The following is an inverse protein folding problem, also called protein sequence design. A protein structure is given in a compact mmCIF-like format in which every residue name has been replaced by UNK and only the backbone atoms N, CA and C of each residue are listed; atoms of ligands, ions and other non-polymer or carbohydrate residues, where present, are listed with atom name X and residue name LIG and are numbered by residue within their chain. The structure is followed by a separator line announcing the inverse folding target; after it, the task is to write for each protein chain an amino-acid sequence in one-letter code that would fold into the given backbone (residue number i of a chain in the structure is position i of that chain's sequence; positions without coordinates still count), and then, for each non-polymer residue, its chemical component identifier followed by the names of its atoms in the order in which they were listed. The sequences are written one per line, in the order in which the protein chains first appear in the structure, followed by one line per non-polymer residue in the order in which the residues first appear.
data_IF_413182392708
#
_entry.id   IF_413182392708
#
_cell.length_a   1.000
_cell.length_b   1.000
_cell.length_c   1.000
_cell.angle_alpha   90.00
_cell.angle_beta   90.00
_cell.angle_gamma   90.00
#
_symmetry.space_group_name_H-M   'P 1'
#
loop_
_entity.id
_entity.type
_entity.pdbx_description
1 polymer ?
#
# COMPACT_ATOMS: atom_id res chain seq x y z
N UNK A 1 50.62 12.70 -39.60
CA UNK A 1 49.85 11.63 -39.10
C UNK A 1 49.80 11.59 -37.89
N UNK A 2 48.30 12.23 -37.62
CA UNK A 2 47.99 12.69 -36.34
C UNK A 2 47.16 11.46 -35.44
N UNK A 3 47.46 11.52 -34.78
CA UNK A 3 47.26 10.10 -33.53
C UNK A 3 45.42 9.97 -32.93
N UNK A 4 44.48 9.56 -33.95
CA UNK A 4 43.15 9.03 -33.56
C UNK A 4 43.19 8.55 -32.04
N UNK A 5 43.47 8.46 -31.38
CA UNK A 5 43.44 7.41 -30.12
C UNK A 5 42.85 8.54 -28.54
N UNK A 6 42.59 10.10 -28.57
CA UNK A 6 42.34 10.40 -27.63
C UNK A 6 41.03 11.05 -28.03
N UNK A 7 40.60 11.26 -29.13
CA UNK A 7 38.79 11.71 -29.48
C UNK A 7 37.62 10.28 -28.84
N UNK A 8 38.28 9.18 -28.34
CA UNK A 8 37.51 7.71 -28.18
C UNK A 8 37.27 7.65 -26.82
N UNK A 9 38.28 8.77 -25.57
CA UNK A 9 37.80 8.76 -24.17
C UNK A 9 36.88 9.68 -23.72
N UNK A 10 36.67 10.52 -24.62
CA UNK A 10 35.13 11.38 -23.91
C UNK A 10 33.97 10.69 -23.89
N UNK A 11 33.84 9.47 -24.61
CA UNK A 11 32.56 8.64 -25.00
C UNK A 11 32.24 7.87 -23.75
N UNK A 12 33.22 7.34 -22.86
CA UNK A 12 33.11 6.27 -21.61
C UNK A 12 32.89 7.08 -20.39
N UNK A 13 32.39 8.19 -20.05
CA UNK A 13 31.97 8.62 -19.00
C UNK A 13 30.96 9.61 -19.12
N UNK A 14 30.10 9.02 -18.98
CA UNK A 14 28.37 10.21 -19.09
C UNK A 14 26.97 9.48 -19.57
N UNK A 15 27.44 7.94 -19.04
CA UNK A 15 25.89 7.72 -18.96
C UNK A 15 25.51 7.54 -17.98
N UNK A 16 24.65 9.04 -17.59
CA UNK A 16 24.09 9.36 -16.63
C UNK A 16 22.39 8.76 -16.74
N UNK A 17 22.62 7.52 -15.57
CA UNK A 17 21.34 6.97 -14.59
C UNK A 17 20.58 8.16 -14.74
N UNK A 18 19.55 8.33 -15.74
CA UNK A 18 18.58 8.19 -16.05
C UNK A 18 17.80 7.28 -15.24
N UNK A 19 17.81 8.02 -13.64
CA UNK A 19 17.08 7.68 -12.79
C UNK A 19 15.40 7.91 -12.54
N UNK A 20 14.45 6.83 -13.82
CA UNK A 20 13.09 7.03 -13.91
C UNK A 20 12.22 7.40 -12.81
N UNK A 21 12.32 8.80 -12.27
CA UNK A 21 11.57 9.37 -11.38
C UNK A 21 10.41 9.24 -11.95
N UNK A 22 9.86 7.68 -12.62
CA UNK A 22 8.52 7.43 -12.30
C UNK A 22 8.01 7.14 -10.86
N UNK A 23 7.33 8.32 -10.38
CA UNK A 23 6.04 8.11 -9.39
C UNK A 23 4.99 7.67 -9.58
N UNK A 24 5.29 6.21 -9.54
CA UNK A 24 4.30 5.13 -9.49
C UNK A 24 3.27 5.18 -8.53
N UNK A 25 2.30 6.26 -9.12
CA UNK A 25 1.43 6.43 -8.43
C UNK A 25 0.37 4.69 -8.22
N UNK A 26 0.90 4.32 -6.92
CA UNK A 26 -0.27 2.84 -6.79
C UNK A 26 -1.20 2.79 -6.67
N UNK A 27 -2.32 1.84 -7.36
CA UNK A 27 -3.42 1.87 -7.62
C UNK A 27 -3.87 1.48 -6.27
N UNK A 28 -5.28 2.39 -5.49
CA UNK A 28 -5.73 1.67 -4.25
C UNK A 28 -6.86 0.37 -4.91
N UNK A 29 -6.72 -0.69 -4.24
CA UNK A 29 -7.79 -1.74 -4.81
C UNK A 29 -8.44 -2.50 -3.76
N UNK A 30 -9.62 -2.16 -3.33
CA UNK A 30 -10.85 -2.56 -2.65
C UNK A 30 -11.04 -3.79 -2.88
N UNK A 31 -10.70 -4.54 -1.45
CA UNK A 31 -10.96 -6.30 -1.56
C UNK A 31 -12.25 -6.78 -0.66
N UNK A 32 -12.73 -7.53 -1.70
CA UNK A 32 -13.50 -8.83 -0.88
C UNK A 32 -12.76 -9.44 0.30
N UNK A 33 -13.71 -9.95 1.44
CA UNK A 33 -12.76 -11.09 2.45
C UNK A 33 -11.83 -11.98 2.06
N UNK A 34 -12.56 -12.64 1.28
CA UNK A 34 -12.64 -14.23 0.32
C UNK A 34 -11.82 -13.72 -1.03
N UNK A 35 -11.57 -12.10 -1.42
CA UNK A 35 -10.30 -12.39 -2.48
C UNK A 35 -9.31 -13.26 -2.12
N UNK A 36 -8.60 -13.70 -3.29
CA UNK A 36 -7.73 -14.73 -3.48
C UNK A 36 -6.60 -13.75 -4.27
N UNK A 37 -5.60 -13.58 -4.18
CA UNK A 37 -4.49 -12.40 -4.28
C UNK A 37 -3.23 -13.56 -4.81
N UNK A 38 -2.92 -13.21 -5.92
CA UNK A 38 -1.72 -14.14 -6.54
C UNK A 38 -0.43 -13.51 -5.99
N UNK A 39 0.34 -14.52 -6.20
CA UNK A 39 2.17 -13.97 -5.82
C UNK A 39 2.31 -13.11 -4.65
N UNK A 40 1.18 -13.38 -3.47
CA UNK A 40 1.39 -12.85 -2.43
C UNK A 40 1.71 -14.25 -0.57
N UNK A 41 1.97 -14.06 -0.10
CA UNK A 41 1.83 -15.01 1.21
C UNK A 41 0.60 -14.99 2.18
N UNK A 42 0.10 -13.29 2.07
CA UNK A 42 -0.85 -13.65 3.37
C UNK A 42 -1.79 -13.23 2.44
N UNK A 43 -3.09 -13.58 2.83
CA UNK A 43 -4.30 -13.85 1.92
C UNK A 43 -5.14 -12.18 2.71
N UNK A 44 -6.36 -12.25 1.90
CA UNK A 44 -7.01 -10.77 2.57
C UNK A 44 -7.80 -11.04 4.28
N UNK A 45 -7.68 -12.57 4.03
CA UNK A 45 -8.61 -12.95 4.81
C UNK A 45 -8.21 -13.02 6.26
N UNK A 46 -6.29 -13.10 6.19
CA UNK A 46 -5.47 -13.88 7.24
C UNK A 46 -4.87 -12.26 7.12
N UNK A 47 -5.05 -11.17 6.42
CA UNK A 47 -4.63 -10.04 7.00
C UNK A 47 -5.90 -9.07 7.95
N UNK A 48 -6.89 -9.37 7.45
CA UNK A 48 -8.09 -8.97 8.86
C UNK A 48 -8.04 -9.72 10.08
N UNK A 49 -7.61 -10.94 10.13
CA UNK A 49 -7.13 -11.76 11.21
C UNK A 49 -6.25 -11.11 12.24
N UNK A 50 -5.20 -11.28 11.03
CA UNK A 50 -3.68 -10.23 11.84
C UNK A 50 -4.25 -8.90 12.30
N UNK A 51 -4.73 -8.19 11.49
CA UNK A 51 -5.45 -6.47 11.57
C UNK A 51 -6.30 -6.55 13.12
N UNK A 52 -7.84 -8.07 13.43
CA UNK A 52 -8.39 -7.82 14.28
C UNK A 52 -8.37 -7.32 15.57
N UNK A 53 -7.30 -7.45 16.69
CA UNK A 53 -6.83 -7.19 17.84
C UNK A 53 -6.53 -5.71 18.11
N UNK A 54 -6.04 -5.35 16.66
CA UNK A 54 -5.64 -3.58 16.56
C UNK A 54 -6.80 -2.84 16.27
N UNK A 55 -8.47 -3.40 15.79
CA UNK A 55 -9.31 -2.52 14.99
C UNK A 55 -9.52 -1.18 15.93
N UNK A 56 -10.08 -2.13 17.18
CA UNK A 56 -11.23 -1.28 17.88
C UNK A 56 -10.35 0.28 18.78
N UNK A 57 -9.02 -0.36 18.74
CA UNK A 57 -7.97 1.17 19.45
C UNK A 57 -7.74 2.26 18.55
N UNK A 58 -7.27 1.31 17.35
CA UNK A 58 -6.27 2.38 15.89
C UNK A 58 -7.53 2.78 14.70
N UNK A 59 -8.01 1.93 14.01
CA UNK A 59 -8.31 1.42 12.66
C UNK A 59 -10.29 1.90 12.72
N UNK A 60 -10.79 1.61 13.83
CA UNK A 60 -12.49 1.87 13.79
C UNK A 60 -12.66 2.93 13.70
N UNK A 61 -13.78 3.51 13.00
CA UNK A 61 -14.22 4.79 13.06
C UNK A 61 -15.98 4.77 12.63
N UNK A 62 -16.47 5.17 14.11
CA UNK A 62 -18.21 5.20 14.12
C UNK A 62 -18.62 6.41 13.15
N UNK A 63 -19.19 6.97 12.30
CA UNK A 63 -19.94 8.04 11.86
C UNK A 63 -21.85 7.94 11.92
N UNK A 64 -21.90 6.50 12.41
CA UNK A 64 -23.51 6.46 12.11
C UNK A 64 -23.57 4.92 13.32
N UNK A 65 -24.50 6.27 14.31
CA UNK A 65 -24.54 5.34 15.26
C UNK A 65 -25.49 3.66 14.74
N UNK A 66 -26.66 3.97 14.09
CA UNK A 66 -27.81 3.61 13.61
C UNK A 66 -27.35 1.80 12.61
N UNK A 67 -25.69 2.10 11.74
CA UNK A 67 -25.59 1.60 11.33
C UNK A 67 -24.39 0.28 11.73
N UNK A 68 -24.20 -1.12 11.38
CA UNK A 68 -23.60 -1.94 11.43
C UNK A 68 -22.23 -1.87 11.35
N UNK A 69 -21.34 -1.33 11.65
CA UNK A 69 -19.35 -1.39 10.83
C UNK A 69 -19.23 -2.14 10.53
N UNK A 70 -18.89 -1.79 9.85
CA UNK A 70 -17.94 -2.93 8.51
C UNK A 70 -16.77 -2.91 8.72
N UNK A 71 -15.64 -4.21 8.43
CA UNK A 71 -14.54 -4.05 8.20
C UNK A 71 -14.19 -4.19 6.42
N UNK A 72 -13.68 -3.14 6.55
CA UNK A 72 -13.09 -3.10 5.21
C UNK A 72 -11.25 -3.79 4.58
N UNK A 73 -11.03 -3.52 3.78
CA UNK A 73 -9.74 -4.01 3.71
C UNK A 73 -9.09 -3.78 1.72
N UNK A 74 -8.07 -2.61 1.84
CA UNK A 74 -7.77 -2.23 0.24
C UNK A 74 -6.19 -2.72 0.25
N UNK A 75 -5.84 -2.78 -0.88
CA UNK A 75 -4.37 -3.34 -1.48
C UNK A 75 -3.94 -1.82 -1.92
N UNK A 76 -2.74 -1.37 -1.46
CA UNK A 76 -2.17 -0.49 -1.96
C UNK A 76 -0.76 -1.12 -1.97
N UNK A 77 0.25 -1.33 -3.02
CA UNK A 77 1.09 -1.81 -3.20
C UNK A 77 1.86 -3.21 -2.09
N UNK A 78 2.86 -2.73 -1.69
CA UNK A 78 2.67 -4.20 -0.68
C UNK A 78 2.30 -4.58 0.39
N UNK A 79 1.06 -3.59 0.54
CA UNK A 79 0.63 -3.40 2.07
C UNK A 79 -0.83 -3.55 1.77
N UNK A 80 -1.60 -4.48 2.33
CA UNK A 80 -3.31 -4.38 3.11
C UNK A 80 -3.44 -3.22 3.96
N UNK A 81 -3.96 -2.54 3.76
CA UNK A 81 -5.11 -1.46 5.14
C UNK A 81 -6.31 -2.34 5.29
N UNK A 82 -6.15 -2.38 6.48
CA UNK A 82 -7.66 -2.85 7.07
C UNK A 82 -7.95 -1.72 8.23
N UNK A 83 -9.21 -1.48 8.50
CA UNK A 83 -9.91 -0.50 9.22
C UNK A 83 -11.56 -0.96 8.94
N UNK A 84 -12.08 -0.64 10.29
CA UNK A 84 -13.55 -0.73 10.10
C UNK A 84 -13.94 0.61 10.54
N UNK A 85 -15.39 0.68 9.55
CA UNK A 85 -16.09 2.10 9.77
C UNK A 85 -17.49 1.83 9.06
N UNK A 86 -18.73 2.50 9.27
CA UNK A 86 -19.73 2.28 8.82
C UNK A 86 -20.16 3.41 7.55
N UNK A 87 -19.11 4.29 7.62
CA UNK A 87 -19.42 5.06 6.23
C UNK A 87 -19.53 4.97 5.28
N UNK A 88 -19.93 5.20 4.31
CA UNK A 88 -19.24 4.91 2.61
C UNK A 88 -18.68 6.14 2.14
N UNK A 89 -17.42 6.20 2.16
CA UNK A 89 -15.96 6.98 1.78
C UNK A 89 -16.18 7.38 0.29
N UNK A 90 -16.30 8.74 0.11
CA UNK A 90 -16.12 9.39 -1.31
C UNK A 90 -14.67 8.62 -1.97
N UNK A 91 -13.81 8.51 -1.54
CA UNK A 91 -12.72 7.97 -1.70
C UNK A 91 -12.31 7.06 -1.19
N UNK A 92 -10.99 6.16 -2.44
CA UNK A 92 -10.27 5.17 -1.33
C UNK A 92 -9.30 5.76 -0.41
N UNK A 93 -9.01 6.73 -0.39
CA UNK A 93 -7.85 6.90 0.13
C UNK A 93 -8.10 7.21 1.87
N UNK A 94 -9.97 7.57 1.82
CA UNK A 94 -9.94 7.68 3.23
C UNK A 94 -9.88 6.62 4.10
N UNK A 95 -10.11 5.34 3.13
CA UNK A 95 -9.58 3.75 4.04
C UNK A 95 -8.35 3.67 4.26
N UNK A 96 -7.32 4.39 3.96
CA UNK A 96 -5.97 4.14 4.49
C UNK A 96 -5.77 5.26 5.69
N UNK A 97 -6.47 5.49 6.39
CA UNK A 97 -5.70 7.37 7.09
C UNK A 97 -7.11 6.71 8.07
N UNK A 98 -7.71 6.10 9.22
CA UNK A 98 -6.28 5.10 10.15
C UNK A 98 -6.51 3.35 9.18
N UNK A 99 -5.70 3.03 9.54
CA UNK A 99 -5.51 1.64 9.02
C UNK A 99 -4.59 0.37 9.64
N UNK A 100 -4.55 0.01 10.25
CA UNK A 100 -3.84 -1.20 10.21
C UNK A 100 -3.37 -1.84 8.91
N UNK A 101 -2.03 -1.06 8.54
CA UNK A 101 -1.19 -1.81 7.62
C UNK A 101 -0.53 -3.37 7.71
N UNK A 102 -0.69 -4.17 6.85
CA UNK A 102 0.37 -4.94 6.80
C UNK A 102 0.80 -5.62 5.44
N UNK A 103 1.92 -6.21 5.72
CA UNK A 103 2.81 -6.46 4.51
C UNK A 103 2.44 -7.64 3.95
N UNK A 104 2.19 -7.60 2.90
CA UNK A 104 1.48 -8.60 2.20
C UNK A 104 2.17 -10.39 2.37
N UNK A 105 3.38 -9.82 2.12
CA UNK A 105 4.64 -11.25 2.20
C UNK A 105 5.28 -11.56 3.58
N UNK A 106 5.28 -10.75 4.81
CA UNK A 106 5.92 -10.81 6.19
C UNK A 106 4.87 -10.46 7.10
N UNK A 107 3.86 -9.99 6.86
CA UNK A 107 2.73 -10.16 7.96
C UNK A 107 3.04 -9.02 8.95
N UNK A 108 4.23 -8.52 8.51
CA UNK A 108 4.46 -7.05 9.15
C UNK A 108 3.52 -5.94 9.58
N UNK A 109 3.19 -5.69 11.01
CA UNK A 109 1.89 -4.70 11.20
C UNK A 109 2.62 -3.15 11.59
N UNK A 110 1.90 -2.37 10.86
CA UNK A 110 2.58 -1.00 10.63
C UNK A 110 0.96 -0.53 11.13
N UNK A 111 1.24 1.22 12.21
CA UNK A 111 0.21 1.88 12.13
C UNK A 111 -0.25 3.13 11.22
N UNK A 112 -1.16 3.33 10.51
CA UNK A 112 -0.85 4.91 9.84
C UNK A 112 -1.27 5.64 10.84
N UNK A 113 -0.49 6.65 11.37
CA UNK A 113 -0.83 7.61 12.64
C UNK A 113 -1.88 8.41 12.31
N UNK A 114 -2.89 8.90 13.14
CA UNK A 114 -4.11 10.06 13.18
C UNK A 114 -3.45 11.08 13.01
N UNK A 115 -3.39 12.01 12.07
CA UNK A 115 -3.15 13.69 11.93
C UNK A 115 -4.58 14.05 12.88
#
# INVERSE_FOLDING_TARGET
MANKSLVNRILKTKLFLFISLFGFSQKVQYLKHDAQIENVRIQPNEAIKIAEPYLEGHATYWWNKEKPLETHICLKGKYYYVMRTNYPAKTFNYYLQPAVKIHVNTGEVTFVEKD
#
